data_IF_572597371281
#
_entry.id   IF_572597371281
#
_cell.length_a   1.000
_cell.length_b   1.000
_cell.length_c   1.000
_cell.angle_alpha   90.00
_cell.angle_beta   90.00
_cell.angle_gamma   90.00
#
_symmetry.space_group_name_H-M   'P 1'
#
loop_
_entity.id
_entity.type
_entity.pdbx_description
1 polymer ?
#
# COMPACT_ATOMS: atom_id res chain seq x y z
N UNK A 1 30.16 -49.76 -48.41
CA UNK A 1 30.30 -50.48 -46.97
C UNK A 1 29.53 -51.14 -46.35
N UNK A 2 29.32 -51.70 -45.84
CA UNK A 2 28.14 -51.78 -45.12
C UNK A 2 28.97 -52.81 -43.59
N UNK A 3 28.56 -52.22 -42.80
CA UNK A 3 29.08 -52.40 -41.15
C UNK A 3 27.83 -52.49 -40.14
N UNK A 4 27.44 -53.77 -40.00
CA UNK A 4 26.29 -54.30 -38.98
C UNK A 4 26.81 -53.97 -37.43
N UNK A 5 26.42 -53.53 -36.90
CA UNK A 5 26.18 -53.22 -35.26
C UNK A 5 25.28 -54.50 -34.62
N UNK A 6 25.61 -55.39 -34.40
CA UNK A 6 24.89 -56.28 -33.03
C UNK A 6 24.28 -55.51 -31.90
N UNK A 7 22.89 -55.73 -31.67
CA UNK A 7 22.18 -55.66 -30.91
C UNK A 7 22.22 -56.92 -29.47
N UNK A 8 23.12 -56.53 -28.55
CA UNK A 8 22.90 -57.88 -27.32
C UNK A 8 22.21 -57.71 -26.41
N UNK A 9 20.69 -58.07 -26.31
CA UNK A 9 19.58 -58.33 -25.31
C UNK A 9 20.39 -58.81 -24.24
N UNK A 10 20.40 -58.57 -22.45
CA UNK A 10 20.11 -58.53 -21.46
C UNK A 10 19.20 -58.16 -20.73
N UNK A 11 18.45 -59.87 -20.44
CA UNK A 11 17.29 -58.96 -19.94
C UNK A 11 17.64 -59.54 -18.21
N UNK A 12 17.66 -58.32 -17.54
CA UNK A 12 17.82 -58.51 -16.07
C UNK A 12 16.58 -58.54 -15.21
N UNK A 13 15.86 -60.03 -15.20
CA UNK A 13 14.70 -60.06 -13.79
C UNK A 13 15.40 -59.33 -12.32
N UNK A 14 14.19 -58.27 -12.16
CA UNK A 14 14.22 -57.58 -10.79
C UNK A 14 13.01 -58.18 -9.81
N UNK A 15 13.36 -58.70 -8.75
CA UNK A 15 12.24 -59.31 -7.57
C UNK A 15 11.55 -58.12 -7.23
N UNK A 16 10.56 -57.61 -7.36
CA UNK A 16 9.46 -56.81 -6.64
C UNK A 16 9.14 -57.03 -4.98
N UNK A 17 10.22 -56.90 -4.11
CA UNK A 17 9.64 -56.56 -2.76
C UNK A 17 8.72 -55.64 -2.32
N UNK A 18 7.63 -55.62 -2.16
CA UNK A 18 6.37 -54.76 -2.14
C UNK A 18 7.37 -53.92 -0.27
N UNK A 19 7.60 -53.18 0.03
CA UNK A 19 7.19 -52.72 0.99
C UNK A 19 6.31 -51.83 1.09
N UNK A 20 5.11 -52.12 2.11
CA UNK A 20 4.01 -50.84 2.33
C UNK A 20 4.51 -49.82 2.88
N UNK A 21 4.42 -49.02 2.51
CA UNK A 21 4.93 -47.62 3.53
C UNK A 21 3.42 -46.77 3.25
N UNK A 22 2.86 -46.42 4.52
CA UNK A 22 1.66 -45.59 4.88
C UNK A 22 2.40 -44.91 4.60
N UNK A 23 2.19 -44.10 3.72
CA UNK A 23 2.78 -42.80 4.02
C UNK A 23 1.12 -41.06 3.84
N UNK A 24 1.87 -41.36 5.69
CA UNK A 24 0.95 -40.40 6.57
C UNK A 24 1.00 -39.19 5.30
N UNK A 25 -0.34 -38.66 4.98
CA UNK A 25 -0.37 -37.03 4.25
C UNK A 25 -0.23 -36.35 5.56
N UNK A 26 0.88 -35.13 5.65
CA UNK A 26 0.58 -34.10 6.19
C UNK A 26 -0.14 -32.96 6.40
N UNK A 27 -1.46 -33.08 7.01
CA UNK A 27 -2.51 -32.40 7.42
C UNK A 27 -1.87 -31.02 7.86
N UNK A 28 -1.24 -30.03 6.75
CA UNK A 28 -1.56 -28.37 6.89
C UNK A 28 -2.56 -28.25 7.38
N UNK A 29 -2.59 -28.03 8.62
CA UNK A 29 -3.57 -26.85 9.19
C UNK A 29 -2.99 -25.79 8.70
N UNK A 30 -3.82 -24.91 8.43
CA UNK A 30 -3.98 -23.15 7.79
C UNK A 30 -3.59 -22.64 9.33
N UNK A 31 -2.12 -22.08 9.57
CA UNK A 31 -1.49 -21.44 10.60
C UNK A 31 -2.55 -20.07 10.08
N UNK A 32 -3.60 -20.03 11.37
CA UNK A 32 -4.10 -18.92 11.50
C UNK A 32 -3.14 -17.87 12.02
N UNK A 33 -2.67 -16.71 11.30
CA UNK A 33 -2.22 -15.52 11.44
C UNK A 33 -2.35 -15.04 12.52
N UNK A 34 -1.76 -14.72 13.59
CA UNK A 34 -2.72 -13.65 14.75
C UNK A 34 -2.74 -12.07 14.19
N UNK A 35 -4.07 -11.97 14.20
CA UNK A 35 -4.65 -10.71 13.78
C UNK A 35 -3.80 -9.65 14.94
N UNK A 36 -2.42 -9.27 14.73
CA UNK A 36 -2.10 -7.92 15.97
C UNK A 36 -2.61 -7.09 14.92
N UNK A 37 -3.72 -6.95 16.04
CA UNK A 37 -4.18 -5.14 15.92
C UNK A 37 -2.90 -4.36 16.56
N UNK A 38 -2.85 -3.46 16.00
CA UNK A 38 -2.02 -2.52 16.47
C UNK A 38 -2.70 -1.10 17.15
N UNK A 39 -2.94 -1.52 18.46
CA UNK A 39 -3.40 -0.72 19.50
C UNK A 39 -2.91 0.62 19.54
N UNK A 40 -3.01 1.23 18.95
CA UNK A 40 -3.01 2.60 18.41
C UNK A 40 -3.82 3.27 19.50
N UNK A 41 -2.95 4.09 20.34
CA UNK A 41 -3.46 4.81 21.86
C UNK A 41 -4.06 6.02 21.13
N UNK A 42 -5.13 6.14 19.69
CA UNK A 42 -6.09 6.88 19.63
C UNK A 42 -6.96 7.24 21.15
N UNK A 43 -6.88 8.50 21.64
CA UNK A 43 -7.97 9.20 22.72
C UNK A 43 -9.55 9.27 22.02
N UNK A 44 -10.34 8.40 22.49
CA UNK A 44 -11.36 8.49 21.55
C UNK A 44 -12.21 9.43 21.35
N UNK A 45 -12.08 10.64 22.23
CA UNK A 45 -12.72 11.58 21.97
C UNK A 45 -11.93 12.91 20.56
N UNK A 46 -11.14 12.01 20.01
CA UNK A 46 -10.30 13.08 18.51
C UNK A 46 -10.33 12.32 17.75
N UNK A 47 -11.10 11.24 17.45
CA UNK A 47 -11.54 10.61 16.10
C UNK A 47 -12.22 11.28 15.75
N UNK A 48 -11.75 12.03 14.24
CA UNK A 48 -13.35 12.68 13.23
C UNK A 48 -13.53 11.69 12.03
N UNK A 49 -13.12 10.66 12.00
CA UNK A 49 -13.38 9.38 10.84
C UNK A 49 -12.50 8.83 11.22
N UNK A 50 -13.05 7.51 10.89
CA UNK A 50 -12.02 5.84 10.86
C UNK A 50 -13.26 5.05 10.07
N UNK A 51 -12.74 4.26 9.48
CA UNK A 51 -12.77 3.02 8.27
C UNK A 51 -12.03 1.75 8.25
N UNK A 52 -12.28 0.82 8.54
CA UNK A 52 -11.49 -0.28 8.53
C UNK A 52 -11.92 -0.96 7.20
N UNK A 53 -12.85 -0.28 6.61
CA UNK A 53 -13.06 -1.03 5.06
C UNK A 53 -14.24 -2.36 5.12
N UNK A 54 -14.93 -2.76 6.28
CA UNK A 54 -15.78 -3.95 6.00
C UNK A 54 -16.93 -3.21 5.62
N UNK A 55 -17.64 -1.80 5.28
CA UNK A 55 -18.72 -2.34 5.07
C UNK A 55 -18.35 -0.58 3.94
N UNK A 56 -18.69 -1.61 2.28
CA UNK A 56 -18.50 -1.30 1.13
C UNK A 56 -19.61 -0.27 0.77
N UNK A 57 -20.28 0.37 1.29
CA UNK A 57 -20.86 1.76 1.33
C UNK A 57 -20.15 2.84 2.15
N UNK A 58 -19.45 3.12 2.68
CA UNK A 58 -18.82 3.76 3.55
C UNK A 58 -18.38 5.09 2.73
N UNK A 59 -18.44 4.84 1.57
CA UNK A 59 -18.56 5.96 0.77
C UNK A 59 -16.96 6.09 -0.21
N UNK A 60 -16.08 5.25 -0.42
CA UNK A 60 -14.86 5.62 -0.82
C UNK A 60 -15.29 4.96 -2.65
N UNK A 61 -14.39 5.70 -3.60
CA UNK A 61 -14.66 5.25 -5.14
C UNK A 61 -14.60 3.71 -5.27
N UNK A 62 -15.75 3.34 -5.52
CA UNK A 62 -15.90 2.02 -6.71
C UNK A 62 -15.10 2.12 -7.76
N UNK A 63 -14.23 1.90 -8.37
CA UNK A 63 -13.81 2.25 -9.71
C UNK A 63 -13.01 0.61 -10.53
N UNK A 64 -13.10 0.30 -11.95
CA UNK A 64 -12.97 -0.82 -12.30
C UNK A 64 -12.72 -0.30 -13.84
N UNK A 65 -11.49 0.29 -14.70
CA UNK A 65 -10.85 0.01 -15.35
C UNK A 65 -9.89 -0.68 -16.22
N UNK A 66 -9.42 -0.29 -17.52
CA UNK A 66 -8.17 -0.75 -18.07
C UNK A 66 -6.79 -0.25 -17.33
N UNK A 67 -7.13 0.93 -16.49
CA UNK A 67 -5.91 1.65 -16.14
C UNK A 67 -5.59 1.57 -14.40
N UNK A 68 -6.67 1.23 -13.64
CA UNK A 68 -6.76 1.18 -12.07
C UNK A 68 -8.06 0.64 -11.87
N UNK A 69 -7.97 -0.62 -11.02
CA UNK A 69 -9.14 -1.02 -9.77
C UNK A 69 -9.04 -0.44 -8.70
N UNK A 70 -10.28 -0.12 -7.79
CA UNK A 70 -10.25 0.73 -6.62
C UNK A 70 -11.76 -0.18 -6.18
N UNK A 71 -11.50 -1.07 -5.23
CA UNK A 71 -12.46 -1.19 -4.72
C UNK A 71 -12.25 -1.75 -2.74
N UNK A 72 -13.21 -2.14 -2.37
CA UNK A 72 -13.69 -2.76 -1.21
C UNK A 72 -13.31 -4.42 -1.74
N UNK A 73 -12.38 -4.74 -0.52
CA UNK A 73 -11.97 -6.56 -0.58
C UNK A 73 -11.88 -7.07 0.87
N UNK A 74 -12.25 -8.37 1.08
CA UNK A 74 -11.85 -8.82 2.05
C UNK A 74 -10.79 -7.64 2.79
N UNK A 75 -10.78 -7.53 4.29
CA UNK A 75 -9.23 -7.25 5.00
C UNK A 75 -8.90 -5.52 4.69
N UNK A 76 -9.91 -4.75 4.02
CA UNK A 76 -9.42 -3.36 3.57
C UNK A 76 -9.99 -3.13 2.36
N UNK A 77 -9.23 -2.01 1.44
CA UNK A 77 -9.50 -1.15 0.67
C UNK A 77 -8.21 -1.60 -0.54
N UNK A 78 -8.80 -1.71 -1.83
CA UNK A 78 -8.12 -1.84 -2.81
C UNK A 78 -7.53 -1.21 -3.54
N UNK A 79 -6.08 -0.87 -4.00
CA UNK A 79 -6.01 0.21 -4.99
C UNK A 79 -4.62 -0.71 -6.12
N UNK A 80 -5.76 -1.00 -7.13
CA UNK A 80 -4.25 -1.14 -8.46
C UNK A 80 -4.27 -0.60 -9.40
N UNK A 81 -3.28 -0.85 -9.95
CA UNK A 81 -2.68 0.18 -10.70
C UNK A 81 -1.92 -0.05 -12.19
N UNK A 82 -2.45 -0.39 -13.16
CA UNK A 82 -2.34 -1.36 -13.91
C UNK A 82 -1.12 -0.33 -15.37
N UNK A 83 -0.92 1.27 -15.15
CA UNK A 83 -0.53 1.73 -15.94
C UNK A 83 0.33 2.30 -15.29
N UNK A 84 1.34 2.68 -15.86
CA UNK A 84 2.73 3.49 -15.82
C UNK A 84 2.37 4.56 -15.42
N UNK A 85 3.25 5.58 -14.96
CA UNK A 85 3.20 7.04 -13.95
C UNK A 85 1.82 7.57 -13.68
N UNK A 86 0.57 6.52 -13.91
CA UNK A 86 -0.61 6.70 -12.97
C UNK A 86 -0.66 6.96 -11.78
N UNK A 87 -1.10 8.35 -11.42
CA UNK A 87 -1.72 8.25 -9.98
C UNK A 87 -2.76 7.43 -10.17
N UNK A 88 -3.27 6.97 -9.23
CA UNK A 88 -4.93 6.57 -8.81
C UNK A 88 -5.06 6.97 -6.73
N UNK A 89 -6.05 8.28 -6.84
CA UNK A 89 -6.39 8.86 -5.86
C UNK A 89 -8.11 8.02 -5.32
N UNK A 90 -8.52 7.91 -4.07
CA UNK A 90 -9.27 7.82 -3.53
C UNK A 90 -10.01 8.37 -2.05
N UNK A 91 -10.34 9.00 -2.92
CA UNK A 91 -11.02 10.35 -1.65
C UNK A 91 -12.39 10.10 -0.15
N UNK A 92 -12.31 10.12 0.94
CA UNK A 92 -13.10 9.98 1.48
C UNK A 92 -14.38 10.76 1.53
N UNK A 93 -15.69 10.29 1.34
CA UNK A 93 -16.55 11.28 1.63
C UNK A 93 -16.71 12.10 2.45
N UNK A 94 -16.24 12.86 3.04
CA UNK A 94 -16.09 13.23 4.61
C UNK A 94 -15.28 14.75 4.54
N UNK A 95 -15.64 15.69 4.58
CA UNK A 95 -14.81 16.67 4.59
C UNK A 95 -13.91 17.51 5.69
N UNK A 96 -13.30 17.64 5.80
CA UNK A 96 -12.02 18.35 7.24
C UNK A 96 -11.77 19.56 7.48
N UNK A 97 -11.43 20.09 8.67
CA UNK A 97 -10.78 20.93 9.18
C UNK A 97 -9.35 20.69 8.30
N UNK A 98 -8.49 22.35 8.35
CA UNK A 98 -7.63 22.07 8.16
C UNK A 98 -6.21 21.31 8.96
N UNK A 99 -6.65 21.25 10.15
CA UNK A 99 -5.92 20.70 11.31
C UNK A 99 -6.16 19.42 11.42
N UNK A 100 -5.81 18.34 10.91
CA UNK A 100 -6.25 16.92 11.19
C UNK A 100 -4.52 15.99 11.19
N UNK A 101 -4.64 15.16 11.56
CA UNK A 101 -4.00 13.83 11.25
C UNK A 101 -4.46 12.87 10.97
N UNK A 102 -3.78 11.62 9.82
CA UNK A 102 -4.76 10.86 9.19
C UNK A 102 -3.17 9.37 8.91
N UNK A 103 -4.15 8.85 9.36
CA UNK A 103 -3.63 7.40 10.20
C UNK A 103 -4.14 6.07 9.15
N UNK A 104 -2.88 5.32 8.38
CA UNK A 104 -3.49 4.36 7.60
C UNK A 104 -2.17 2.76 7.78
N UNK A 105 -2.65 1.76 7.55
CA UNK A 105 -2.02 0.13 7.60
C UNK A 105 -1.77 0.85 6.02
N UNK A 106 -0.90 0.49 5.10
CA UNK A 106 -0.88 -0.12 3.62
C UNK A 106 0.23 -1.19 3.64
N UNK A 107 -0.02 -1.65 2.83
CA UNK A 107 0.70 -3.11 2.62
C UNK A 107 0.55 -3.40 0.86
N UNK A 108 2.03 -3.28 0.01
CA UNK A 108 2.06 -3.56 -1.23
C UNK A 108 1.95 -5.60 -1.13
N UNK A 109 0.48 -5.67 -1.84
CA UNK A 109 0.31 -7.15 -2.58
C UNK A 109 0.59 -7.48 -3.67
N UNK A 110 0.99 -6.68 -4.36
CA UNK A 110 1.77 -7.11 -6.19
C UNK A 110 2.39 -6.21 -6.55
N UNK A 111 3.08 -5.84 -7.73
CA UNK A 111 4.08 -5.17 -8.38
C UNK A 111 5.60 -5.04 -7.96
N UNK A 112 6.06 -3.43 -8.54
CA UNK A 112 7.09 -3.49 -8.36
C UNK A 112 7.16 -2.55 -6.89
N UNK A 113 8.41 -2.36 -6.79
CA UNK A 113 9.24 -1.51 -5.52
C UNK A 113 9.16 -0.18 -5.86
N UNK A 114 9.36 0.17 -6.82
CA UNK A 114 9.05 1.51 -7.45
C UNK A 114 7.97 2.20 -8.00
N UNK A 115 7.04 2.58 -6.23
CA UNK A 115 6.00 2.84 -6.44
C UNK A 115 5.70 4.22 -5.74
N UNK A 116 4.13 4.98 -5.29
CA UNK A 116 3.94 5.53 -4.41
C UNK A 116 2.72 5.11 -3.96
N UNK A 117 2.61 5.17 -2.54
CA UNK A 117 1.93 4.09 -1.13
C UNK A 117 1.67 5.47 -0.41
N UNK A 118 0.50 6.02 -0.10
CA UNK A 118 0.26 6.69 0.70
C UNK A 118 -1.04 7.54 1.08
N UNK A 119 -1.32 8.85 1.67
CA UNK A 119 -2.50 9.40 1.90
C UNK A 119 -2.34 10.63 1.63
N UNK A 120 -3.47 11.50 1.04
CA UNK A 120 -3.58 12.90 0.72
C UNK A 120 -4.50 13.90 1.71
N UNK A 121 -3.74 15.12 2.27
CA UNK A 121 -4.73 15.73 2.93
C UNK A 121 -4.55 16.95 2.55
N UNK A 122 -5.85 17.38 2.88
CA UNK A 122 -6.13 19.19 2.22
C UNK A 122 -6.44 18.90 0.95
N UNK A 123 -7.23 17.91 0.13
CA UNK A 123 -7.51 18.05 -1.36
C UNK A 123 -8.87 18.64 -1.58
N UNK A 124 -8.71 19.76 -2.29
CA UNK A 124 -9.47 20.77 -3.20
C UNK A 124 -10.02 20.17 -4.04
N UNK A 125 -9.36 19.30 -5.34
CA UNK A 125 -9.58 18.73 -6.38
C UNK A 125 -8.52 18.19 -6.96
N UNK A 126 -8.82 17.07 -7.84
CA UNK A 126 -7.74 16.15 -8.85
C UNK A 126 -6.56 16.83 -9.18
N UNK A 127 -6.33 18.59 -8.85
CA UNK A 127 -5.13 19.35 -9.57
C UNK A 127 -4.75 19.89 -7.86
N UNK A 128 -4.90 19.97 -6.94
CA UNK A 128 -4.80 20.80 -6.10
C UNK A 128 -4.83 20.07 -4.45
N UNK A 129 -3.49 19.73 -3.60
CA UNK A 129 -3.21 18.82 -2.60
C UNK A 129 -2.75 18.43 -2.13
N UNK A 130 -2.08 18.16 -1.05
CA UNK A 130 -0.40 17.79 -0.56
C UNK A 130 -0.90 16.47 -0.57
N UNK A 131 0.04 15.63 -0.22
CA UNK A 131 0.14 13.73 -0.51
C UNK A 131 1.45 13.32 0.31
N UNK A 132 1.65 12.54 1.32
CA UNK A 132 2.54 12.16 1.81
C UNK A 132 2.70 10.91 1.59
N UNK A 133 4.06 10.32 0.93
CA UNK A 133 4.04 8.83 0.41
C UNK A 133 5.63 8.65 0.75
N UNK A 134 5.22 7.11 1.12
CA UNK A 134 6.34 6.09 0.91
C UNK A 134 6.20 5.32 -0.56
N UNK A 135 7.40 5.03 -1.03
CA UNK A 135 8.31 3.62 -1.90
C UNK A 135 8.26 2.33 -1.34
N UNK A 136 8.10 1.12 -1.90
CA UNK A 136 7.89 -0.03 -0.82
C UNK A 136 9.72 -0.67 -1.43
N UNK A 137 10.18 0.17 -2.36
CA UNK A 137 11.70 -0.12 -2.38
C UNK A 137 12.68 1.03 -1.15
N UNK A 138 11.88 1.48 -0.56
CA UNK A 138 12.10 2.29 0.72
C UNK A 138 12.15 4.10 0.59
N UNK A 139 12.08 4.18 -0.10
CA UNK A 139 12.10 6.13 -0.21
C UNK A 139 10.82 6.51 0.19
N UNK A 140 10.58 7.98 0.82
CA UNK A 140 9.39 8.40 1.36
C UNK A 140 9.76 10.01 1.29
N UNK A 141 8.45 10.91 1.04
CA UNK A 141 8.69 11.77 0.85
C UNK A 141 7.48 12.98 0.70
N UNK A 142 7.53 14.34 1.21
CA UNK A 142 6.25 15.10 1.19
C UNK A 142 6.39 15.68 -0.30
N UNK A 143 4.96 16.18 -0.63
CA UNK A 143 4.36 16.38 -2.18
C UNK A 143 3.05 17.21 -2.64
N UNK A 144 2.86 18.32 -3.43
CA UNK A 144 1.98 18.66 -3.40
C UNK A 144 1.65 18.63 -5.36
N UNK A 145 0.13 18.27 -5.52
CA UNK A 145 0.18 18.60 -7.05
C UNK A 145 -0.72 20.20 -6.75
N UNK A 146 -0.46 21.17 -7.62
CA UNK A 146 -1.26 22.28 -7.99
C UNK A 146 -1.10 22.20 -9.20
N UNK A 147 -2.67 22.97 -9.71
CA UNK A 147 -2.74 23.16 -10.73
C UNK A 147 -2.26 22.15 -11.74
N UNK A 148 -2.47 20.93 -11.62
CA UNK A 148 -1.83 19.76 -12.27
C UNK A 148 -0.38 19.27 -12.37
N UNK A 149 0.37 19.97 -11.62
CA UNK A 149 1.71 19.96 -11.73
C UNK A 149 2.11 19.38 -10.06
N UNK A 150 2.95 18.39 -10.13
CA UNK A 150 3.37 17.96 -9.01
C UNK A 150 5.13 18.47 -8.89
N UNK A 151 4.91 19.02 -7.37
CA UNK A 151 6.24 19.38 -6.79
C UNK A 151 6.62 18.53 -5.81
N UNK A 152 7.46 18.28 -5.04
CA UNK A 152 8.08 17.57 -4.12
C UNK A 152 8.76 18.77 -3.06
N UNK A 153 8.27 18.51 -1.64
CA UNK A 153 8.47 19.52 -0.73
C UNK A 153 9.36 19.28 0.39
N UNK A 154 9.72 18.18 0.62
CA UNK A 154 10.70 17.53 1.58
C UNK A 154 12.17 16.99 0.71
N UNK A 155 12.47 17.53 -0.45
CA UNK A 155 13.66 17.73 -1.15
C UNK A 155 13.72 18.39 -2.43
N UNK A 156 14.71 17.55 -3.18
CA UNK A 156 14.55 17.55 -4.56
C UNK A 156 14.33 16.41 -5.31
N UNK A 157 14.50 15.18 -4.21
CA UNK A 157 13.83 13.73 -4.55
C UNK A 157 12.62 13.38 -3.17
N UNK A 158 12.11 12.22 -3.13
CA UNK A 158 11.60 11.39 -2.55
C UNK A 158 13.14 10.73 -2.12
N UNK A 159 13.41 10.35 -0.46
CA UNK A 159 14.74 10.12 -0.19
C UNK A 159 15.06 8.83 0.78
N UNK A 160 15.87 7.85 0.34
CA UNK A 160 15.46 6.88 1.38
C UNK A 160 15.36 6.96 2.88
N UNK A 161 14.43 5.75 3.80
CA UNK A 161 14.34 5.78 5.10
C UNK A 161 14.49 4.30 5.75
N UNK A 162 15.07 4.37 6.26
CA UNK A 162 14.90 2.93 7.36
C UNK A 162 14.09 2.82 8.45
N UNK A 163 12.69 3.96 8.29
CA UNK A 163 11.95 3.55 9.16
C UNK A 163 10.60 2.69 8.43
N UNK A 164 11.02 2.37 6.66
CA UNK A 164 10.29 1.57 5.78
C UNK A 164 10.27 0.47 5.87
N UNK A 165 9.29 -0.64 5.85
CA UNK A 165 9.70 -1.61 5.77
C UNK A 165 9.21 -2.43 4.21
N UNK A 166 10.13 -2.57 3.85
CA UNK A 166 10.79 -2.90 2.31
C UNK A 166 10.09 -4.00 1.89
N UNK A 167 9.94 -3.85 0.47
CA UNK A 167 8.85 -4.77 -0.36
C UNK A 167 7.51 -5.16 0.11
N UNK A 168 6.88 -6.69 -0.11
CA UNK A 168 5.90 -6.98 0.13
C UNK A 168 5.27 -6.85 2.18
N UNK A 169 5.72 -5.69 2.43
CA UNK A 169 5.64 -5.65 3.96
C UNK A 169 4.43 -4.56 4.41
N UNK A 170 3.79 -4.66 5.44
CA UNK A 170 2.78 -3.51 5.62
C UNK A 170 3.78 -2.34 6.37
N UNK A 171 3.26 -1.37 6.16
CA UNK A 171 3.91 0.18 6.76
C UNK A 171 2.70 0.90 7.36
N UNK A 172 2.86 1.42 8.26
CA UNK A 172 1.74 2.41 9.39
C UNK A 172 2.37 3.82 8.85
N UNK A 173 1.45 4.14 7.78
CA UNK A 173 1.89 5.70 7.40
C UNK A 173 1.11 6.61 7.92
N UNK A 174 1.17 7.99 9.08
CA UNK A 174 0.87 8.69 9.34
C UNK A 174 1.24 10.67 8.55
N UNK A 175 0.21 10.85 8.63
CA UNK A 175 0.83 12.29 8.09
C UNK A 175 -0.27 13.49 9.11
N UNK A 176 0.61 14.42 9.25
CA UNK A 176 0.16 15.47 10.23
C UNK A 176 0.01 16.95 9.59
N UNK A 177 -1.19 17.31 9.07
CA UNK A 177 -1.57 18.53 8.56
C UNK A 177 -1.74 19.93 9.78
N UNK A 178 -1.24 20.26 9.95
CA UNK A 178 -1.02 21.33 11.43
C UNK A 178 -0.78 22.72 11.03
N UNK A 179 -1.59 23.95 10.87
CA UNK A 179 -0.96 24.91 10.52
C UNK A 179 -0.19 24.64 8.57
N UNK A 180 0.54 25.70 9.22
CA UNK A 180 1.57 25.39 7.89
C UNK A 180 2.65 23.93 7.77
N UNK A 181 2.96 23.43 8.66
CA UNK A 181 3.62 22.46 9.55
C UNK A 181 2.91 21.13 8.41
N UNK A 182 3.69 20.41 7.98
CA UNK A 182 3.09 18.79 7.36
C UNK A 182 4.20 18.33 7.18
N UNK A 183 3.83 16.80 8.19
CA UNK A 183 4.74 16.09 9.20
C UNK A 183 4.60 14.66 8.46
N UNK A 184 5.36 13.81 8.21
CA UNK A 184 5.18 12.67 7.69
C UNK A 184 5.72 11.59 8.76
N UNK A 185 5.06 10.70 9.28
CA UNK A 185 5.94 9.37 10.30
C UNK A 185 5.13 8.36 9.46
N UNK A 186 6.56 7.56 9.29
CA UNK A 186 6.27 6.02 9.06
C UNK A 186 6.69 4.59 10.10
N UNK A 187 5.52 3.98 10.64
CA UNK A 187 6.35 3.23 11.48
C UNK A 187 6.34 4.00 12.82
N UNK A 188 5.78 4.60 13.17
CA UNK A 188 5.99 5.89 14.61
C UNK A 188 6.96 6.26 14.52
N UNK A 189 8.27 6.57 13.33
CA UNK A 189 8.84 7.07 13.72
C UNK A 189 8.71 8.63 12.95
N UNK A 190 9.01 10.01 12.74
CA UNK A 190 9.29 10.92 11.89
C UNK A 190 10.36 10.84 10.89
N UNK A 191 9.63 10.80 9.64
CA UNK A 191 10.43 11.34 8.39
C UNK A 191 10.89 11.93 8.04
N UNK A 192 9.94 13.14 7.98
CA UNK A 192 9.75 14.26 7.33
C UNK A 192 8.95 15.13 8.26
N UNK A 193 9.40 16.40 8.27
CA UNK A 193 8.56 17.93 8.74
C UNK A 193 8.88 18.88 7.87
N UNK A 194 7.81 19.43 7.35
CA UNK A 194 8.62 21.02 6.24
C UNK A 194 7.07 21.69 6.83
N UNK A 195 7.25 23.31 6.27
CA UNK A 195 6.34 24.02 5.93
C UNK A 195 6.19 24.88 4.66
N UNK A 196 4.94 24.47 4.72
CA UNK A 196 4.27 25.03 3.28
C UNK A 196 2.84 25.18 3.34
N UNK A 197 2.10 26.88 3.30
CA UNK A 197 1.09 27.04 3.22
C UNK A 197 0.38 27.43 1.98
N UNK A 198 0.76 26.16 1.10
CA UNK A 198 -0.38 26.65 -0.16
C UNK A 198 -1.71 26.29 -0.24
N UNK A 199 -1.87 24.68 0.68
CA UNK A 199 -2.98 25.11 1.04
C UNK A 199 -3.54 25.03 2.33
N UNK A 200 -4.24 26.70 2.55
CA UNK A 200 -4.43 26.41 4.11
C UNK A 200 -5.71 26.41 4.98
N UNK A 201 -6.57 26.24 3.72
CA UNK A 201 -7.82 25.59 4.18
C UNK A 201 -8.04 23.86 3.94
N UNK A 202 -8.83 23.78 5.43
CA UNK A 202 -9.57 22.26 4.97
C UNK A 202 -10.07 21.56 3.83
N UNK A 203 -10.18 20.50 3.35
CA UNK A 203 -10.41 19.92 2.46
C UNK A 203 -10.76 18.56 2.74
N UNK A 204 -10.68 17.33 1.90
CA UNK A 204 -10.56 16.09 2.33
C UNK A 204 -9.61 15.39 2.63
N UNK A 205 -9.69 14.03 3.22
CA UNK A 205 -8.63 13.45 2.92
C UNK A 205 -8.65 11.95 2.11
N UNK A 206 -7.80 11.57 1.96
CA UNK A 206 -7.60 10.37 1.26
C UNK A 206 -6.55 9.27 0.72
N UNK A 207 -6.27 8.14 0.08
CA UNK A 207 -5.32 7.45 -0.09
C UNK A 207 -5.13 7.51 -1.70
N UNK A 208 -3.60 7.26 -1.64
CA UNK A 208 -2.97 6.93 -3.01
C UNK A 208 -2.09 5.71 -3.23
N UNK A 209 -1.91 5.77 -4.56
CA UNK A 209 -1.33 4.51 -5.05
C UNK A 209 -0.82 5.23 -6.52
N UNK A 210 0.65 4.74 -6.81
CA UNK A 210 1.05 5.36 -7.90
C UNK A 210 2.02 4.30 -8.80
N UNK A 211 1.93 3.85 -9.62
CA UNK A 211 3.12 3.09 -10.82
C UNK A 211 4.26 3.52 -11.34
N UNK A 212 5.57 3.27 -10.73
CA UNK A 212 6.42 4.41 -11.14
C UNK A 212 6.85 3.46 -12.34
N UNK A 213 7.65 4.00 -13.53
CA UNK A 213 8.13 3.21 -14.67
C UNK A 213 7.53 2.05 -15.39
N UNK A 214 7.14 1.06 -14.06
CA UNK A 214 6.57 -0.14 -14.24
C UNK A 214 5.24 -0.39 -13.48
N UNK A 215 4.45 -0.80 -14.29
CA UNK A 215 2.84 -0.63 -13.95
C UNK A 215 2.45 -1.85 -13.40
N UNK A 216 1.66 -2.38 -12.74
CA UNK A 216 0.87 -3.49 -11.57
C UNK A 216 1.04 -3.46 -10.30
N UNK A 217 1.38 -1.90 -9.98
CA UNK A 217 1.57 -1.66 -8.52
C UNK A 217 -0.08 -2.13 -7.73
N UNK A 218 -0.17 -2.69 -6.79
CA UNK A 218 -1.17 -3.95 -5.97
C UNK A 218 -1.35 -3.26 -4.50
N UNK A 219 -1.88 -2.25 -3.70
CA UNK A 219 -1.63 -1.97 -2.34
C UNK A 219 -3.20 -2.25 -1.76
N UNK A 220 -3.09 -2.90 -0.82
CA UNK A 220 -3.91 -3.10 0.10
C UNK A 220 -3.64 -2.02 1.50
N UNK A 221 -5.09 -1.29 1.32
CA UNK A 221 -5.05 0.02 2.78
C UNK A 221 -6.30 -1.11 3.91
N UNK A 222 -5.90 -0.84 4.94
CA UNK A 222 -6.78 -0.73 6.10
C UNK A 222 -6.71 -0.22 7.14
N UNK A 223 -7.47 0.16 8.14
CA UNK A 223 -7.29 0.96 9.69
C UNK A 223 -7.58 2.19 9.17
N UNK A 224 -8.28 2.90 8.42
CA UNK A 224 -8.42 4.40 7.79
C UNK A 224 -8.56 5.31 9.17
N UNK A 225 -7.81 6.29 9.76
CA UNK A 225 -8.35 6.96 10.53
C UNK A 225 -7.75 8.65 10.46
N UNK A 226 -9.00 9.05 10.69
CA UNK A 226 -8.41 10.61 10.74
C UNK A 226 -9.36 11.70 12.12
N UNK A 227 -7.98 12.16 12.50
CA UNK A 227 -8.20 12.82 14.44
C UNK A 227 -7.76 14.29 13.90
N UNK A 228 -8.06 14.82 14.84
CA UNK A 228 -7.73 15.99 15.93
C UNK A 228 -6.28 15.64 16.24
N UNK A 229 -5.34 16.39 15.87
CA UNK A 229 -3.81 16.73 16.10
C UNK A 229 -3.75 16.45 17.57
#
# INVERSE_FOLDING_TARGET
>A
MNKKIIIALAILVLVAMACNTTTATPTTNPTSFPSANPTFGTTSGNILFQDNFSDSNSGWVHRQNAKSTMDYVSGGYHINVTTTDLMAISIANHPFQSNISIEVDATKTAGPDDNYIGVICRFQDENNFYFFAISSDGYAGIAMYKASTMSILSGSSFESSSAINQGAATNHIRADCVGDTLTLYVNGTQVYSIIDSTFGSGGYAGLLARANGTSGVDILFSNFVVSKP
#
